data_IF_553783835910
#
_entry.id   IF_553783835910
#
_cell.length_a   1.000
_cell.length_b   1.000
_cell.length_c   1.000
_cell.angle_alpha   90.00
_cell.angle_beta   90.00
_cell.angle_gamma   90.00
#
_symmetry.space_group_name_H-M   'P 1'
#
loop_
_entity.id
_entity.type
_entity.pdbx_description
1 polymer ?
#
# COMPACT_ATOMS: atom_id res chain seq x y z
N UNK A 1 16.03 2.29 10.31
CA UNK A 1 14.17 1.99 11.09
C UNK A 1 14.11 0.75 10.10
N UNK A 2 13.35 -0.07 10.44
CA UNK A 2 12.81 -1.08 9.27
C UNK A 2 11.26 0.20 9.03
N UNK A 3 11.22 0.06 7.86
CA UNK A 3 9.86 0.51 7.57
C UNK A 3 8.31 0.16 8.31
N UNK A 4 7.54 0.98 8.99
CA UNK A 4 6.70 0.83 9.58
C UNK A 4 5.39 -0.12 9.59
N UNK A 5 5.52 -0.54 8.00
CA UNK A 5 4.62 -1.33 7.20
C UNK A 5 5.39 -2.03 5.90
N UNK A 6 4.64 -3.14 5.45
CA UNK A 6 5.22 -4.10 4.17
C UNK A 6 3.92 -3.97 3.31
N UNK A 7 4.48 -3.71 2.12
CA UNK A 7 3.85 -4.12 1.05
C UNK A 7 3.53 -5.10 0.54
N UNK A 8 2.12 -5.38 0.29
CA UNK A 8 2.05 -6.88 0.00
C UNK A 8 1.03 -7.46 -1.10
N UNK A 9 1.08 -7.78 -2.18
CA UNK A 9 -0.01 -8.25 -3.20
C UNK A 9 -1.09 -8.94 -2.69
N UNK A 10 -2.54 -8.65 -2.55
CA UNK A 10 -3.44 -9.53 -2.13
C UNK A 10 -4.49 -9.18 -2.79
N UNK A 11 -5.44 -9.93 -3.56
CA UNK A 11 -7.11 -9.65 -3.62
C UNK A 11 -6.49 -8.68 -5.04
N UNK A 12 -6.13 -8.75 -5.46
CA UNK A 12 -5.85 -8.18 -6.90
C UNK A 12 -5.73 -6.60 -6.90
N UNK A 13 -4.78 -6.31 -5.85
CA UNK A 13 -3.88 -5.50 -5.62
C UNK A 13 -3.00 -5.31 -4.54
N UNK A 14 -2.48 -4.21 -4.63
CA UNK A 14 -1.07 -4.10 -3.42
C UNK A 14 -1.75 -3.53 -2.12
N UNK A 15 -1.69 -4.13 -1.46
CA UNK A 15 -2.33 -4.33 0.33
C UNK A 15 -0.90 -3.30 0.94
N UNK A 16 -1.15 -2.59 2.15
CA UNK A 16 0.11 -2.17 3.13
C UNK A 16 -0.12 -3.08 4.44
N UNK A 17 0.74 -3.97 5.29
CA UNK A 17 0.05 -4.11 6.42
C UNK A 17 1.40 -3.44 7.86
N UNK A 18 1.17 -3.73 8.97
CA UNK A 18 1.88 -3.45 9.92
C UNK A 18 1.80 -4.64 10.92
N UNK A 19 1.36 -6.18 10.50
CA UNK A 19 1.58 -7.08 11.26
C UNK A 19 3.01 -7.72 10.85
N UNK A 20 3.94 -8.19 11.88
CA UNK A 20 4.81 -8.82 11.83
C UNK A 20 5.44 -9.82 10.61
N UNK A 21 6.65 -9.60 9.57
CA UNK A 21 6.80 -10.61 9.01
C UNK A 21 7.10 -12.00 9.25
N UNK A 22 6.76 -13.19 9.37
CA UNK A 22 7.31 -14.25 9.56
C UNK A 22 8.95 -14.37 9.52
N UNK A 23 9.83 -15.22 10.19
CA UNK A 23 11.25 -15.29 10.16
C UNK A 23 11.86 -13.79 9.56
N UNK A 24 13.26 -14.63 8.75
CA UNK A 24 14.12 -13.66 8.20
C UNK A 24 13.75 -12.87 7.24
N UNK A 25 12.48 -12.62 6.64
CA UNK A 25 12.42 -12.90 5.39
C UNK A 25 11.81 -10.89 5.76
N UNK A 26 11.84 -10.46 4.60
CA UNK A 26 11.16 -8.63 4.30
C UNK A 26 10.02 -8.34 3.40
N UNK A 27 9.20 -9.58 3.11
CA UNK A 27 8.23 -9.52 2.85
C UNK A 27 7.50 -10.57 3.38
N UNK A 28 5.72 -10.90 3.67
CA UNK A 28 5.24 -11.95 3.75
C UNK A 28 5.56 -13.23 2.22
N UNK A 29 5.40 -14.54 3.04
CA UNK A 29 5.47 -15.70 2.13
C UNK A 29 3.65 -15.80 1.98
N UNK A 30 4.07 -15.95 0.44
CA UNK A 30 2.81 -16.66 -0.15
C UNK A 30 1.77 -17.14 0.92
N UNK A 31 0.15 -17.05 0.63
CA UNK A 31 -0.89 -17.55 1.17
C UNK A 31 -0.79 -17.53 3.10
N UNK A 32 -0.34 -16.44 3.50
CA UNK A 32 -0.19 -15.67 4.47
C UNK A 32 -1.87 -15.05 4.78
N UNK A 33 -2.34 -15.17 5.25
CA UNK A 33 -3.54 -13.94 5.97
C UNK A 33 -2.92 -13.34 6.75
N UNK A 34 -3.21 -12.06 6.66
CA UNK A 34 -2.54 -10.52 6.84
C UNK A 34 -3.86 -9.81 7.37
N UNK A 35 -3.61 -8.76 8.30
CA UNK A 35 -4.80 -7.65 8.66
C UNK A 35 -3.98 -6.15 7.79
N UNK A 36 -4.91 -5.37 6.78
CA UNK A 36 -4.31 -5.07 6.18
C UNK A 36 -4.60 -3.28 6.95
N UNK A 37 -3.59 -2.26 6.18
CA UNK A 37 -3.84 -1.27 7.44
C UNK A 37 -5.53 -0.41 6.16
N UNK A 38 -5.88 -0.94 5.33
CA UNK A 38 -7.34 -0.80 5.21
C UNK A 38 -8.80 -1.89 5.78
N UNK A 39 -8.21 -1.85 7.06
CA UNK A 39 -9.20 -2.89 7.53
C UNK A 39 -9.63 -4.24 7.06
N UNK A 40 -8.74 -4.63 5.95
CA UNK A 40 -9.12 -5.98 5.45
C UNK A 40 -8.62 -7.09 5.75
N UNK A 41 -9.03 -7.83 6.22
CA UNK A 41 -8.08 -9.35 6.19
C UNK A 41 -7.85 -10.12 4.44
N UNK A 42 -7.01 -10.49 4.11
CA UNK A 42 -6.55 -10.91 3.05
C UNK A 42 -5.61 -11.96 2.91
N UNK A 43 -5.10 -12.67 2.25
CA UNK A 43 -4.16 -13.69 2.24
C UNK A 43 -3.04 -13.29 0.56
N UNK A 44 -2.32 -13.30 1.10
CA UNK A 44 -0.69 -12.80 0.04
C UNK A 44 -0.77 -13.50 -0.76
N UNK A 45 -0.94 -13.05 -2.60
CA UNK A 45 -0.29 -13.69 -2.99
C UNK A 45 1.31 -13.67 -4.15
N UNK A 46 1.89 -14.78 -4.99
CA UNK A 46 3.07 -14.27 -5.57
C UNK A 46 3.23 -14.76 -6.82
N UNK A 47 4.26 -14.25 -7.10
CA UNK A 47 4.22 -13.81 -8.74
C UNK A 47 4.78 -12.38 -9.45
N UNK A 48 5.35 -12.24 -10.28
CA UNK A 48 6.24 -10.75 -10.86
C UNK A 48 4.60 -9.77 -11.09
N UNK A 49 3.50 -10.64 -11.62
CA UNK A 49 2.17 -10.03 -12.00
C UNK A 49 1.12 -9.00 -10.76
N UNK A 50 1.40 -9.95 -9.61
CA UNK A 50 0.29 -9.37 -8.35
C UNK A 50 1.43 -7.96 -8.12
N UNK A 51 2.75 -7.76 -8.07
CA UNK A 51 3.77 -6.48 -7.85
C UNK A 51 2.92 -5.30 -8.74
N UNK A 52 2.13 -5.56 -10.10
CA UNK A 52 2.21 -4.94 -11.07
C UNK A 52 0.38 -4.56 -11.09
N UNK A 53 -0.09 -4.94 -9.79
CA UNK A 53 -1.63 -4.30 -9.66
C UNK A 53 -1.68 -2.96 -9.23
N UNK A 54 -2.99 -2.04 -8.89
CA UNK A 54 -2.95 -1.12 -8.89
C UNK A 54 -2.61 -0.95 -6.99
N UNK A 55 -2.08 -0.12 -6.80
CA UNK A 55 -2.28 0.05 -5.07
C UNK A 55 -3.48 0.02 -4.65
N UNK A 56 -3.59 -0.41 -3.35
CA UNK A 56 -5.09 -0.09 -2.63
C UNK A 56 -5.16 1.66 -1.95
N UNK A 57 -6.15 2.20 -2.58
CA UNK A 57 -6.54 3.64 -2.13
C UNK A 57 -6.63 4.16 -0.92
N UNK A 58 -7.05 2.63 -0.01
CA UNK A 58 -7.27 2.91 1.35
C UNK A 58 -5.67 2.21 2.19
N UNK A 59 -5.16 1.65 1.79
CA UNK A 59 -3.80 1.35 2.63
C UNK A 59 -2.66 2.63 1.68
N UNK A 60 -2.78 3.08 0.74
CA UNK A 60 -1.65 4.62 0.21
C UNK A 60 -2.07 5.26 1.56
N UNK A 61 -3.43 5.59 1.38
CA UNK A 61 -3.83 6.71 2.71
C UNK A 61 -3.02 6.61 3.64
N UNK A 62 -3.41 5.86 4.17
CA UNK A 62 -2.78 5.27 5.64
C UNK A 62 -0.83 5.09 5.79
N UNK A 63 -0.82 4.28 4.62
CA UNK A 63 0.83 4.35 4.81
C UNK A 63 1.69 5.87 4.49
N UNK A 64 0.95 6.65 3.72
CA UNK A 64 0.76 7.76 4.13
C UNK A 64 1.15 8.61 5.08
N UNK A 65 -0.03 8.40 6.31
CA UNK A 65 0.06 8.76 7.14
C UNK A 65 0.96 9.00 7.95
N UNK A 66 1.50 7.17 8.66
CA UNK A 66 1.92 6.80 8.90
C UNK A 66 3.46 7.44 8.56
N UNK A 67 3.92 7.51 7.06
CA UNK A 67 5.20 7.67 6.79
C UNK A 67 5.20 9.54 7.55
N UNK A 68 3.93 10.09 7.47
CA UNK A 68 4.12 11.49 7.82
C UNK A 68 3.62 12.23 6.99
N UNK A 69 3.08 12.26 5.50
CA UNK A 69 3.30 12.42 4.39
C UNK A 69 1.78 12.86 3.77
N UNK A 70 1.79 13.89 2.79
CA UNK A 70 0.29 14.69 3.22
C UNK A 70 -0.93 13.52 1.90
N UNK A 71 -1.80 13.53 2.25
CA UNK A 71 -2.77 12.62 1.24
C UNK A 71 -2.59 12.48 0.20
N UNK A 72 -3.35 11.93 -0.48
CA UNK A 72 -3.21 12.36 -2.52
C UNK A 72 -3.96 13.22 -2.50
N UNK A 73 -5.23 13.22 -2.14
CA UNK A 73 -6.15 14.32 -1.88
C UNK A 73 -5.93 15.53 -2.05
N UNK A 74 -4.25 15.95 -1.24
CA UNK A 74 -3.79 17.18 -0.48
C UNK A 74 -2.96 17.73 -1.55
N UNK A 75 -2.56 16.47 -2.30
CA UNK A 75 -1.54 16.89 -3.09
C UNK A 75 -1.76 17.18 -4.56
N UNK A 76 -3.20 16.08 -5.05
CA UNK A 76 -3.77 16.69 -6.15
C UNK A 76 -4.67 18.39 -5.97
N UNK A 77 -4.68 18.59 -5.23
CA UNK A 77 -5.55 20.11 -4.36
C UNK A 77 -4.89 20.52 -4.70
N UNK A 78 -3.65 20.50 -4.76
CA UNK A 78 -2.25 21.35 -4.53
C UNK A 78 -1.55 21.51 -6.15
N UNK A 79 -2.07 20.81 -6.76
CA UNK A 79 -1.28 20.44 -8.33
C UNK A 79 -1.77 21.69 -9.17
N UNK A 80 -1.10 22.71 -9.50
CA UNK A 80 -1.21 23.57 -10.70
C UNK A 80 -2.35 23.44 -11.62
N UNK A 81 -3.38 24.30 -11.47
CA UNK A 81 -4.20 24.18 -12.64
C UNK A 81 -3.61 24.49 -13.58
N UNK A 82 -3.08 23.83 -14.53
CA UNK A 82 -2.80 24.24 -15.99
C UNK A 82 -4.12 25.02 -16.64
N UNK A 83 -4.18 26.11 -16.34
CA UNK A 83 -4.80 27.38 -17.04
C UNK A 83 -4.64 27.27 -18.98
N UNK A 84 -5.00 26.65 -19.31
CA UNK A 84 -4.78 25.99 -20.97
C UNK A 84 -5.37 27.45 -21.48
N UNK A 85 -4.76 28.38 -21.09
CA UNK A 85 -5.04 29.82 -22.09
C UNK A 85 -5.74 29.42 -23.85
N UNK A 86 -6.65 29.53 -24.14
CA UNK A 86 -7.08 29.80 -25.80
C UNK A 86 -6.40 30.73 -26.45
#
# INVERSE_FOLDING_TARGET
MPHPFTWVPAAQQRHASCDPVPGPGRAFPAGTTITTLCGREVTTERGEIPWLWETCPGCDEQARQLAGLPSRAAIAEQAPHTQETS
#
